data_IF_551304594300
#
_entry.id   IF_551304594300
#
_cell.length_a   1.000
_cell.length_b   1.000
_cell.length_c   1.000
_cell.angle_alpha   90.00
_cell.angle_beta   90.00
_cell.angle_gamma   90.00
#
_symmetry.space_group_name_H-M   'P 1'
#
loop_
_entity.id
_entity.type
_entity.pdbx_description
1 polymer ?
#
# COMPACT_ATOMS: atom_id res chain seq x y z
N UNK A 1 -4.11 -5.03 -3.26
CA UNK A 1 -3.03 -4.60 -2.70
C UNK A 1 -3.46 -2.79 -2.50
N UNK A 2 -2.99 -2.99 -1.29
CA UNK A 2 -3.38 -1.15 -0.37
C UNK A 2 -2.57 -0.38 -0.76
N UNK A 3 -2.45 0.68 -1.18
CA UNK A 3 -1.74 1.86 -1.35
C UNK A 3 -1.85 2.88 -0.56
N UNK A 4 -0.71 3.40 0.08
CA UNK A 4 -0.53 4.64 0.66
C UNK A 4 0.26 5.72 0.18
N UNK A 5 0.19 7.08 -0.37
CA UNK A 5 1.24 8.11 -0.91
C UNK A 5 1.80 8.24 0.07
N UNK A 6 2.10 8.40 1.31
CA UNK A 6 3.03 8.87 2.56
C UNK A 6 3.51 7.61 3.19
N UNK A 7 4.28 7.23 3.53
CA UNK A 7 4.49 6.53 4.79
C UNK A 7 4.10 6.29 5.62
N UNK A 8 2.78 5.84 5.91
CA UNK A 8 1.93 6.03 7.29
C UNK A 8 2.95 5.81 8.67
N UNK A 9 3.94 4.67 8.92
CA UNK A 9 4.83 4.65 9.49
C UNK A 9 5.68 5.54 10.40
N UNK A 10 5.94 6.74 9.41
CA UNK A 10 6.59 7.96 9.67
C UNK A 10 5.66 8.88 10.37
N UNK A 11 4.18 8.17 10.79
CA UNK A 11 3.74 9.50 11.28
C UNK A 11 2.30 9.09 12.17
N UNK A 12 1.73 9.66 12.35
CA UNK A 12 0.59 9.45 13.80
C UNK A 12 0.75 7.88 13.94
N UNK A 13 0.69 7.60 15.54
CA UNK A 13 0.76 6.04 15.84
C UNK A 13 -0.73 5.38 15.46
N UNK A 14 -2.02 6.31 15.18
CA UNK A 14 -3.28 5.66 14.88
C UNK A 14 -3.10 5.79 13.20
N UNK A 15 -2.29 5.73 12.56
CA UNK A 15 -2.52 5.47 11.29
C UNK A 15 -1.45 4.77 11.14
N UNK A 16 -0.81 3.72 11.96
CA UNK A 16 -0.02 2.61 11.83
C UNK A 16 -0.93 1.17 11.69
N UNK A 17 -1.95 1.19 12.32
CA UNK A 17 -3.49 0.22 12.06
C UNK A 17 -4.34 1.02 10.70
N UNK A 18 -4.01 0.03 9.85
CA UNK A 18 -5.03 -0.23 8.92
C UNK A 18 -6.13 -1.28 8.97
N UNK A 19 -7.28 -0.97 8.74
CA UNK A 19 -8.61 -1.88 8.87
C UNK A 19 -8.61 -2.66 7.46
N UNK A 20 -7.88 -2.60 6.18
CA UNK A 20 -7.76 -3.08 5.00
C UNK A 20 -6.29 -3.43 4.91
N UNK A 21 -5.62 -3.59 5.56
CA UNK A 21 -4.24 -4.56 5.73
C UNK A 21 -4.67 -5.86 5.80
N UNK A 22 -5.51 -6.25 6.66
CA UNK A 22 -6.12 -7.54 6.64
C UNK A 22 -6.68 -8.53 5.70
N UNK A 23 -6.97 -8.22 5.14
CA UNK A 23 -7.25 -8.68 3.49
C UNK A 23 -7.13 -8.36 2.25
N UNK A 24 -6.29 -7.72 2.11
CA UNK A 24 -5.32 -7.64 1.15
C UNK A 24 -4.45 -8.34 0.86
N UNK A 25 -3.48 -8.71 -0.17
CA UNK A 25 -2.48 -9.14 -0.75
C UNK A 25 -0.78 -8.55 -0.38
N UNK A 26 -0.93 -7.26 -0.36
CA UNK A 26 -0.13 -6.66 0.21
C UNK A 26 -0.39 -5.16 0.65
N UNK A 27 0.64 -4.50 0.75
CA UNK A 27 0.95 -2.78 0.86
C UNK A 27 1.79 -2.33 0.54
N UNK A 28 1.94 -0.84 -0.26
CA UNK A 28 2.83 -0.31 -0.84
C UNK A 28 2.52 1.05 -0.14
N UNK A 29 3.72 2.00 0.36
CA UNK A 29 3.54 3.28 1.19
C UNK A 29 4.55 3.58 0.77
N UNK A 30 4.60 5.15 1.13
CA UNK A 30 5.66 5.89 0.95
C UNK A 30 6.59 6.67 -0.28
N UNK A 31 6.05 6.07 -1.29
CA UNK A 31 6.69 6.24 -2.70
C UNK A 31 5.77 7.53 -3.24
N UNK A 32 5.54 7.99 -2.77
CA UNK A 32 4.19 8.64 -3.98
C UNK A 32 3.42 8.32 -4.70
N UNK A 33 2.88 8.90 -5.34
CA UNK A 33 1.93 8.81 -6.49
C UNK A 33 2.59 6.95 -7.14
N UNK A 34 4.06 7.60 -7.28
CA UNK A 34 5.08 6.27 -7.99
C UNK A 34 4.22 4.99 -7.61
N UNK A 35 4.14 4.86 -6.01
CA UNK A 35 3.07 3.61 -5.54
C UNK A 35 2.22 3.24 -5.91
N UNK A 36 1.39 3.47 -6.86
CA UNK A 36 0.66 3.33 -8.27
C UNK A 36 1.22 2.64 -9.05
N UNK A 37 1.75 2.82 -9.33
CA UNK A 37 2.87 2.40 -10.71
C UNK A 37 3.33 0.49 -10.46
N UNK A 38 3.75 1.24 -8.98
CA UNK A 38 4.10 0.01 -8.62
C UNK A 38 3.05 -1.38 -7.99
N UNK A 39 1.98 -0.76 -7.32
CA UNK A 39 0.81 -1.95 -7.38
C UNK A 39 0.72 -2.36 -8.63
N UNK A 40 0.23 -1.60 -9.76
CA UNK A 40 -0.04 -2.28 -11.11
C UNK A 40 0.99 -3.18 -11.30
N UNK A 41 2.03 -3.09 -11.14
CA UNK A 41 3.50 -3.75 -11.21
C UNK A 41 2.99 -5.28 -10.70
N UNK A 42 2.83 -5.07 -9.25
CA UNK A 42 2.68 -6.24 -8.72
C UNK A 42 1.59 -7.02 -8.73
N UNK A 43 0.36 -6.15 -9.22
CA UNK A 43 -0.73 -6.74 -10.01
C UNK A 43 -0.70 -7.59 -10.84
N UNK A 44 0.55 -7.34 -11.73
CA UNK A 44 0.61 -8.54 -12.75
C UNK A 44 0.44 -9.80 -12.79
N UNK A 45 1.27 -10.08 -11.25
CA UNK A 45 1.16 -10.96 -11.31
C UNK A 45 0.38 -12.27 -10.28
N UNK A 46 -0.97 -11.42 -10.08
CA UNK A 46 -1.98 -11.48 -9.01
C UNK A 46 -2.95 -12.06 -10.63
N UNK A 47 -2.80 -11.30 -11.42
CA UNK A 47 -4.75 -11.33 -12.17
C UNK A 47 -3.96 -12.32 -13.29
N UNK A 48 -4.72 -13.68 -13.68
CA UNK A 48 -4.46 -14.51 -14.53
C UNK A 48 -4.51 -13.95 -15.97
#
# INVERSE_FOLDING_TARGET
IEVHISNPLSREEFRHTSVISGVVNGTIGGFGLDSYRLAIIAMKNLVK
#
